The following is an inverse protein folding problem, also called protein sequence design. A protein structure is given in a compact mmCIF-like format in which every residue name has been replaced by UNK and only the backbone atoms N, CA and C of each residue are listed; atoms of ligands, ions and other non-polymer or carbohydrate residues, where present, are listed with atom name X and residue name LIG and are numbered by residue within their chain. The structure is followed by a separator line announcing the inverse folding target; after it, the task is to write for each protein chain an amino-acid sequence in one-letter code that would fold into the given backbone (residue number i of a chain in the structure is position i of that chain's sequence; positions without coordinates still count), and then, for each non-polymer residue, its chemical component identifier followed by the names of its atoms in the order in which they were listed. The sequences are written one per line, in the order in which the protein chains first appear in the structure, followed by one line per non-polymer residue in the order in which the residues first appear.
data_IF_149887079365
#
_entry.id   IF_149887079365
#
_cell.length_a   1.000
_cell.length_b   1.000
_cell.length_c   1.000
_cell.angle_alpha   90.00
_cell.angle_beta   90.00
_cell.angle_gamma   90.00
#
_symmetry.space_group_name_H-M   'P 1'
#
loop_
_entity.id
_entity.type
_entity.pdbx_description
1 polymer ?
#
# COMPACT_ATOMS: atom_id res chain seq x y z
N UNK A 1 33.50 29.04 -47.27
CA UNK A 1 33.66 28.08 -46.79
C UNK A 1 32.51 27.80 -46.09
N UNK A 2 32.05 26.48 -46.39
CA UNK A 2 30.61 26.36 -45.43
C UNK A 2 31.28 25.12 -44.47
N UNK A 3 30.64 25.69 -43.40
CA UNK A 3 31.49 24.42 -42.20
C UNK A 3 30.54 23.45 -42.10
N UNK A 4 30.76 22.30 -42.79
CA UNK A 4 30.56 20.84 -42.53
C UNK A 4 30.38 20.67 -41.25
N UNK A 5 29.24 20.81 -40.29
CA UNK A 5 29.50 20.11 -38.85
C UNK A 5 29.40 18.26 -38.89
N UNK A 6 30.46 18.04 -38.22
CA UNK A 6 30.39 16.37 -38.52
C UNK A 6 29.05 15.53 -37.96
N UNK A 7 27.99 15.33 -38.76
CA UNK A 7 26.95 14.28 -38.55
C UNK A 7 26.64 13.45 -36.88
N UNK A 8 28.11 13.24 -36.40
CA UNK A 8 28.11 12.55 -35.49
C UNK A 8 28.25 13.21 -34.52
N UNK A 9 28.23 14.46 -34.30
CA UNK A 9 28.32 15.22 -32.95
C UNK A 9 27.24 15.45 -32.61
N UNK A 10 26.18 16.04 -33.71
CA UNK A 10 24.79 16.23 -33.40
C UNK A 10 23.68 14.76 -33.14
N UNK A 11 24.19 14.06 -33.34
CA UNK A 11 23.37 12.69 -33.41
C UNK A 11 23.60 12.41 -31.67
N UNK A 12 25.02 12.55 -31.26
CA UNK A 12 26.09 12.23 -29.77
C UNK A 12 24.70 13.35 -28.81
N UNK A 13 24.76 14.41 -29.45
CA UNK A 13 24.09 15.27 -28.27
C UNK A 13 22.73 15.07 -28.28
N UNK A 14 22.03 14.95 -29.70
CA UNK A 14 20.42 14.45 -29.28
C UNK A 14 20.52 13.38 -28.46
N UNK A 15 21.40 12.30 -28.46
CA UNK A 15 21.02 11.17 -28.09
C UNK A 15 21.12 11.48 -26.34
N UNK A 16 22.18 12.31 -26.21
CA UNK A 16 22.72 12.79 -24.67
C UNK A 16 21.61 13.58 -24.01
N UNK A 17 21.03 14.78 -24.99
CA UNK A 17 20.00 14.97 -24.61
C UNK A 17 18.16 14.19 -24.10
N UNK A 18 18.42 13.25 -25.13
CA UNK A 18 17.04 12.08 -24.67
C UNK A 18 17.44 11.61 -23.50
N UNK A 19 18.64 10.92 -23.78
CA UNK A 19 19.25 10.44 -22.37
C UNK A 19 18.97 11.22 -20.90
N UNK A 20 18.93 12.46 -20.90
CA UNK A 20 18.76 13.29 -19.62
C UNK A 20 17.21 13.90 -19.59
N UNK A 21 16.79 13.81 -20.66
CA UNK A 21 15.13 13.97 -21.00
C UNK A 21 14.47 12.45 -20.21
N UNK A 22 14.85 11.64 -20.70
CA UNK A 22 14.49 10.48 -19.95
C UNK A 22 15.06 10.31 -18.58
N UNK A 23 15.96 10.64 -18.23
CA UNK A 23 16.65 10.55 -16.83
C UNK A 23 16.00 12.04 -15.83
N UNK A 24 15.34 12.45 -16.65
CA UNK A 24 14.75 13.79 -15.67
C UNK A 24 13.14 13.48 -15.80
N UNK A 25 12.64 12.62 -16.80
CA UNK A 25 11.54 11.70 -16.91
C UNK A 25 11.41 10.71 -16.09
N UNK A 26 12.12 10.34 -14.63
CA UNK A 26 11.00 9.75 -13.77
C UNK A 26 9.39 9.62 -13.75
N UNK A 27 9.25 8.70 -14.33
CA UNK A 27 7.99 8.56 -14.19
C UNK A 27 7.28 8.85 -12.87
N UNK A 28 7.05 10.23 -12.25
CA UNK A 28 6.61 10.62 -11.42
C UNK A 28 5.43 9.81 -10.87
N UNK A 29 5.18 9.74 -9.39
CA UNK A 29 3.91 9.51 -8.98
C UNK A 29 2.41 10.44 -8.96
N UNK A 30 2.22 9.76 -10.21
CA UNK A 30 0.95 10.62 -10.72
C UNK A 30 -0.21 10.53 -9.84
N UNK A 31 -0.74 9.98 -8.91
CA UNK A 31 -1.75 9.22 -8.61
C UNK A 31 -1.79 10.15 -7.59
N UNK A 32 -2.94 10.38 -6.77
CA UNK A 32 -3.15 11.46 -5.18
C UNK A 32 -3.72 10.39 -4.62
N UNK A 33 -3.47 10.78 -3.27
CA UNK A 33 -3.21 10.11 -2.27
C UNK A 33 -4.22 9.47 -1.88
N UNK A 34 -5.40 9.86 -1.94
CA UNK A 34 -6.64 9.33 -1.74
C UNK A 34 -6.43 7.73 -2.90
N UNK A 35 -6.76 8.42 -4.28
CA UNK A 35 -6.73 6.69 -5.28
C UNK A 35 -5.40 5.91 -4.51
N UNK A 36 -4.02 6.20 -4.10
CA UNK A 36 -3.12 5.38 -3.93
C UNK A 36 -3.32 4.79 -2.13
N UNK A 37 -4.36 5.20 -1.73
CA UNK A 37 -4.43 4.90 0.24
C UNK A 37 -5.47 3.75 -0.62
N UNK A 38 -6.66 4.17 -1.28
CA UNK A 38 -7.49 3.16 -2.08
C UNK A 38 -6.96 1.79 -2.20
N UNK A 39 -5.38 1.83 -3.06
CA UNK A 39 -5.09 1.07 -3.73
C UNK A 39 -4.10 0.19 -3.02
N UNK A 40 -3.47 0.81 -1.97
CA UNK A 40 -2.89 -0.14 -0.92
C UNK A 40 -3.63 -1.08 -0.12
N UNK A 41 -5.25 -0.19 0.29
CA UNK A 41 -5.90 -1.16 0.92
C UNK A 41 -6.36 -2.05 0.23
N UNK A 42 -6.53 -2.17 -1.20
CA UNK A 42 -7.49 -3.14 -1.78
C UNK A 42 -6.23 -4.16 -1.88
N UNK A 43 -5.35 -3.85 -2.20
CA UNK A 43 -4.06 -4.81 -2.19
C UNK A 43 -3.58 -5.20 -0.96
N UNK A 44 -3.65 -5.13 0.08
CA UNK A 44 -3.47 -5.38 0.88
C UNK A 44 -4.82 -6.23 1.40
N UNK A 45 -6.05 -5.99 1.43
CA UNK A 45 -7.03 -7.07 1.76
C UNK A 45 -6.84 -8.29 0.59
N UNK A 46 -6.72 -7.75 -0.87
CA UNK A 46 -6.37 -9.02 -1.34
C UNK A 46 -5.16 -10.28 -1.52
N UNK A 47 -4.59 -9.39 -0.33
CA UNK A 47 -3.19 -10.60 0.23
C UNK A 47 -3.26 -10.71 1.16
N UNK A 48 -4.60 -10.71 2.21
CA UNK A 48 -4.29 -11.25 3.66
C UNK A 48 -5.02 -12.44 3.55
N UNK A 49 -5.65 -12.64 2.35
CA UNK A 49 -6.01 -14.73 2.21
C UNK A 49 -5.11 -15.24 2.06
N UNK A 50 -5.14 -15.93 2.64
CA UNK A 50 -3.97 -17.39 2.47
C UNK A 50 -4.58 -18.52 1.84
N UNK A 51 -5.47 -18.04 1.40
CA UNK A 51 -5.98 -19.11 0.24
C UNK A 51 -5.31 -18.75 -1.50
N UNK A 52 -4.51 -17.11 -1.11
CA UNK A 52 -4.06 -17.03 -2.49
C UNK A 52 -2.19 -17.39 -2.23
N UNK A 53 -1.57 -17.46 -1.74
CA UNK A 53 -0.27 -18.50 -1.70
C UNK A 53 -0.11 -19.23 -0.57
N UNK A 54 -0.59 -18.93 0.89
CA UNK A 54 -0.17 -20.04 1.91
C UNK A 54 -0.76 -21.46 2.07
N UNK A 55 -2.11 -21.61 1.27
CA UNK A 55 -2.87 -22.64 1.41
C UNK A 55 -2.47 -23.66 0.35
N UNK A 56 -2.70 -23.57 -1.22
CA UNK A 56 -1.69 -23.38 -1.82
C UNK A 56 -0.39 -23.76 -1.53
N UNK A 57 0.60 -23.39 -0.93
CA UNK A 57 1.79 -24.27 -0.24
C UNK A 57 1.73 -25.58 0.37
N UNK A 58 0.99 -25.60 1.18
CA UNK A 58 1.29 -26.26 2.07
C UNK A 58 0.26 -27.75 1.27
N UNK A 59 -0.75 -27.36 0.48
CA UNK A 59 -1.27 -28.60 0.02
C UNK A 59 -0.24 -29.03 -1.24
N UNK A 60 0.94 -28.26 -2.06
CA UNK A 60 1.64 -28.51 -2.72
C UNK A 60 3.21 -29.27 -1.77
N UNK A 61 3.33 -29.32 -0.27
CA UNK A 61 4.07 -29.75 -0.36
C UNK A 61 3.61 -30.69 1.25
N UNK A 62 2.29 -31.36 1.16
CA UNK A 62 1.42 -32.49 1.84
C UNK A 62 1.24 -31.84 3.55
N UNK A 63 1.84 -30.42 3.70
CA UNK A 63 1.17 -29.82 4.90
C UNK A 63 0.24 -29.93 5.36
N UNK A 64 -0.91 -30.51 4.44
CA UNK A 64 -2.35 -30.39 4.63
C UNK A 64 -3.27 -30.88 5.75
N UNK A 65 -2.09 -31.94 6.47
CA UNK A 65 -3.13 -32.63 7.60
C UNK A 65 -3.18 -31.55 8.67
N UNK A 66 -3.73 -32.13 9.96
CA UNK A 66 -4.79 -30.95 10.84
C UNK A 66 -3.23 -30.90 11.63
N UNK A 67 -2.34 -31.59 12.14
CA UNK A 67 -1.34 -31.10 12.69
C UNK A 67 -0.26 -30.27 12.34
N UNK A 68 -0.16 -30.51 10.69
CA UNK A 68 1.02 -29.73 10.32
C UNK A 68 0.68 -28.20 9.95
N UNK A 69 -0.87 -28.06 9.51
CA UNK A 69 -1.62 -26.71 9.36
C UNK A 69 -1.29 -26.39 10.78
N UNK A 70 -1.49 -26.92 11.97
CA UNK A 70 -1.67 -26.40 13.18
C UNK A 70 0.05 -25.89 13.56
N UNK A 71 0.88 -26.77 13.08
CA UNK A 71 2.53 -26.47 12.74
C UNK A 71 2.90 -24.94 11.86
N UNK A 72 1.90 -24.83 11.16
CA UNK A 72 2.24 -23.80 10.08
C UNK A 72 1.79 -22.49 10.69
N UNK A 73 0.62 -22.43 11.52
CA UNK A 73 0.09 -21.21 11.92
C UNK A 73 0.48 -20.85 13.43
N UNK A 74 0.55 -21.82 14.61
CA UNK A 74 1.19 -21.12 15.86
C UNK A 74 2.26 -20.47 16.02
N UNK A 75 3.07 -20.62 14.82
CA UNK A 75 4.45 -19.33 15.48
C UNK A 75 5.04 -18.60 14.03
N UNK A 76 3.28 -17.52 13.80
CA UNK A 76 3.66 -16.98 12.38
C UNK A 76 4.96 -15.91 12.85
N UNK A 77 6.09 -16.33 12.12
CA UNK A 77 7.57 -15.95 12.45
C UNK A 77 7.58 -14.46 11.94
N UNK A 78 8.54 -14.28 12.05
CA UNK A 78 9.33 -12.52 11.65
C UNK A 78 8.60 -11.13 11.63
N UNK A 79 7.20 -11.04 11.19
CA UNK A 79 6.47 -9.49 10.89
C UNK A 79 6.00 -9.15 12.33
N UNK A 80 6.12 -7.48 12.14
CA UNK A 80 5.72 -6.76 12.97
C UNK A 80 4.48 -6.86 13.70
N UNK A 81 3.56 -6.93 14.90
CA UNK A 81 2.25 -7.03 15.43
C UNK A 81 1.61 -5.87 14.90
N UNK A 82 0.57 -5.62 14.55
CA UNK A 82 -0.66 -4.62 14.26
C UNK A 82 -0.83 -3.63 14.82
N UNK A 83 -0.17 -4.13 16.60
CA UNK A 83 -0.14 -2.63 17.51
C UNK A 83 1.41 -1.95 16.91
N UNK A 84 2.49 -2.71 16.71
CA UNK A 84 4.10 -2.17 16.67
C UNK A 84 3.68 -1.37 15.29
N UNK A 85 2.75 -1.71 14.08
CA UNK A 85 2.65 -0.81 13.01
C UNK A 85 1.86 0.48 13.17
N UNK A 86 0.61 0.42 14.10
CA UNK A 86 -0.22 1.28 14.82
C UNK A 86 0.98 2.46 15.16
N UNK A 87 1.39 2.18 15.76
CA UNK A 87 3.03 2.60 16.61
C UNK A 87 4.05 3.65 15.92
N UNK A 88 3.86 3.43 14.56
CA UNK A 88 4.84 4.09 13.44
C UNK A 88 4.20 5.61 12.91
N UNK A 89 5.12 6.20 12.97
CA UNK A 89 4.75 7.32 12.09
C UNK A 89 4.28 6.75 10.53
N UNK A 90 4.00 7.30 9.76
CA UNK A 90 3.24 7.09 8.30
C UNK A 90 4.59 6.73 7.38
N UNK A 91 5.46 7.67 7.54
CA UNK A 91 6.81 7.41 7.13
C UNK A 91 7.70 5.96 7.24
N UNK A 92 7.66 5.55 8.87
CA UNK A 92 8.60 4.59 9.21
C UNK A 92 7.35 2.97 9.12
N UNK A 93 6.27 3.58 9.14
CA UNK A 93 5.54 2.33 8.80
C UNK A 93 4.74 1.52 7.19
N UNK A 94 5.64 3.00 6.10
CA UNK A 94 5.64 2.29 4.68
C UNK A 94 7.40 2.22 4.42
N UNK A 95 8.31 2.96 5.27
CA UNK A 95 9.45 2.02 5.33
C UNK A 95 10.00 0.34 5.61
N UNK A 96 8.79 0.09 7.15
CA UNK A 96 8.64 -0.97 7.18
C UNK A 96 8.24 -2.02 6.47
N UNK A 97 6.88 -1.79 5.47
CA UNK A 97 6.20 -2.23 4.54
C UNK A 97 7.02 -2.77 3.35
N UNK A 98 7.47 -1.71 2.99
CA UNK A 98 8.92 -1.98 1.75
C UNK A 98 10.14 -2.87 2.10
N UNK A 99 10.30 -2.85 3.24
CA UNK A 99 11.23 -3.49 4.09
C UNK A 99 11.16 -5.30 4.09
N UNK A 100 9.66 -5.40 4.71
CA UNK A 100 9.42 -6.68 5.07
C UNK A 100 8.93 -7.82 3.45
N UNK A 101 8.43 -6.62 2.67
CA UNK A 101 7.85 -6.69 1.62
C UNK A 101 9.14 -7.04 0.84
N UNK A 102 10.06 -6.99 0.53
CA UNK A 102 11.76 -7.16 0.39
C UNK A 102 12.25 -8.57 1.05
N UNK A 103 11.85 -8.78 1.96
CA UNK A 103 12.18 -9.96 2.35
C UNK A 103 11.59 -11.38 1.95
N UNK A 104 10.15 -11.02 1.75
CA UNK A 104 8.99 -11.41 1.26
C UNK A 104 9.27 -12.07 -0.21
N UNK A 105 9.23 -10.99 -0.76
CA UNK A 105 10.41 -11.23 -2.36
C UNK A 105 11.31 -12.27 -2.82
N UNK A 106 12.23 -11.89 -1.96
CA UNK A 106 13.66 -13.11 -1.94
C UNK A 106 13.05 -14.26 -1.12
N UNK A 107 12.26 -14.20 -0.37
CA UNK A 107 12.04 -15.78 -0.37
C UNK A 107 10.74 -16.66 -1.07
N UNK A 108 9.88 -15.72 -1.80
CA UNK A 108 9.06 -16.26 -2.76
C UNK A 108 9.70 -16.80 -4.36
N UNK A 109 11.06 -15.61 -4.59
CA UNK A 109 11.95 -16.12 -5.59
C UNK A 109 12.57 -17.55 -5.21
N UNK A 110 12.97 -17.37 -4.00
CA UNK A 110 13.77 -18.86 -3.77
C UNK A 110 13.05 -19.77 -3.59
N UNK A 111 11.65 -19.75 -3.70
CA UNK A 111 10.42 -20.97 -3.47
C UNK A 111 9.98 -21.37 -5.70
N UNK A 112 10.25 -20.41 -6.18
CA UNK A 112 9.84 -19.95 -7.79
C UNK A 112 11.50 -21.56 -7.93
N UNK A 113 12.16 -20.73 -8.02
CA UNK A 113 13.44 -21.78 -8.05
C UNK A 113 13.58 -22.95 -8.03
N UNK A 114 12.76 -23.59 -6.67
CA UNK A 114 12.58 -24.57 -5.86
C UNK A 114 11.33 -25.84 -7.16
N UNK A 115 10.45 -24.83 -7.26
CA UNK A 115 9.55 -25.19 -7.62
C UNK A 115 9.17 -25.25 -9.48
N UNK A 116 9.93 -24.46 -10.18
CA UNK A 116 10.66 -24.63 -11.49
C UNK A 116 11.23 -25.86 -11.68
N UNK A 117 11.44 -26.87 -10.91
CA UNK A 117 12.35 -27.70 -10.88
C UNK A 117 11.46 -29.06 -10.78
N UNK A 118 10.79 -29.00 -9.57
CA UNK A 118 9.54 -29.88 -9.55
C UNK A 118 8.34 -30.03 -9.47
N UNK A 119 7.60 -29.02 -10.06
CA UNK A 119 6.41 -28.65 -10.39
C UNK A 119 5.61 -27.28 -10.58
N UNK A 120 4.95 -27.07 -11.41
CA UNK A 120 4.24 -25.71 -11.44
C UNK A 120 3.74 -25.03 -10.24
N UNK A 121 4.13 -23.89 -9.75
CA UNK A 121 3.01 -23.56 -9.11
C UNK A 121 2.84 -22.06 -9.02
N UNK A 122 1.89 -21.72 -9.87
CA UNK A 122 1.66 -20.38 -10.18
C UNK A 122 1.17 -19.07 -9.36
N UNK A 123 0.62 -19.69 -8.15
CA UNK A 123 0.30 -18.62 -7.16
C UNK A 123 1.78 -17.68 -6.93
N UNK A 124 2.94 -18.74 -6.60
CA UNK A 124 4.33 -17.59 -6.58
C UNK A 124 4.15 -16.32 -7.61
N UNK A 125 3.58 -16.72 -8.43
CA UNK A 125 4.06 -15.23 -10.00
C UNK A 125 3.01 -14.03 -9.52
N UNK A 126 2.07 -14.58 -9.18
CA UNK A 126 0.71 -14.00 -9.15
C UNK A 126 1.66 -13.09 -7.85
N UNK A 127 2.10 -13.55 -6.50
CA UNK A 127 2.21 -13.00 -5.48
C UNK A 127 3.64 -12.58 -5.75
N UNK A 128 4.36 -12.46 -6.49
CA UNK A 128 5.45 -11.67 -7.34
C UNK A 128 4.98 -10.28 -7.90
N UNK A 129 4.11 -10.88 -8.44
CA UNK A 129 4.06 -9.45 -9.21
C UNK A 129 2.56 -8.33 -8.32
N UNK A 130 1.87 -9.24 -7.19
CA UNK A 130 1.10 -8.14 -6.21
C UNK A 130 2.11 -7.32 -5.19
N UNK A 131 3.23 -8.32 -4.96
CA UNK A 131 4.42 -8.01 -3.86
C UNK A 131 4.80 -6.43 -4.42
N UNK A 132 5.38 -6.68 -6.07
CA UNK A 132 5.86 -5.37 -7.03
C UNK A 132 4.88 -4.36 -6.83
N UNK A 133 3.55 -4.66 -7.30
CA UNK A 133 2.39 -3.32 -7.33
C UNK A 133 2.45 -3.41 -5.56
N UNK A 134 2.19 -3.33 -4.44
CA UNK A 134 2.31 -2.99 -3.51
C UNK A 134 3.61 -2.05 -3.17
N UNK A 135 4.54 -2.52 -3.31
CA UNK A 135 6.22 -1.92 -2.92
C UNK A 135 6.21 -0.46 -3.91
N UNK A 136 5.64 0.01 -5.32
CA UNK A 136 5.25 0.37 -5.90
C UNK A 136 4.49 1.58 -5.76
N UNK A 137 3.31 1.08 -4.77
CA UNK A 137 2.45 2.27 -4.12
C UNK A 137 2.91 2.78 -2.89
N UNK A 138 4.01 1.79 -2.31
CA UNK A 138 4.50 2.54 -0.91
C UNK A 138 5.43 3.39 -1.25
N UNK A 139 6.33 3.19 -2.39
CA UNK A 139 6.88 4.27 -2.77
C UNK A 139 6.23 5.67 -3.28
N UNK A 140 5.27 5.52 -4.08
CA UNK A 140 4.37 6.68 -4.51
C UNK A 140 3.72 7.67 -3.09
N UNK A 141 3.43 6.63 -2.18
CA UNK A 141 3.02 7.17 -1.04
C UNK A 141 4.03 7.94 -0.25
N UNK A 142 5.42 7.34 -0.17
CA UNK A 142 6.01 7.79 0.41
C UNK A 142 6.66 9.20 -0.09
N UNK A 143 6.63 8.81 -1.73
CA UNK A 143 7.20 10.35 -2.35
C UNK A 143 6.25 11.60 -1.95
N UNK A 144 5.02 11.13 -1.90
CA UNK A 144 3.72 12.00 -1.58
C UNK A 144 4.20 12.91 -0.37
N UNK A 145 3.88 12.26 1.15
CA UNK A 145 4.06 12.32 1.96
C UNK A 145 5.42 13.05 2.40
N UNK A 146 6.67 12.75 1.69
CA UNK A 146 8.32 13.87 1.49
C UNK A 146 7.62 15.04 1.30
N UNK A 147 6.90 14.68 -0.07
CA UNK A 147 6.66 16.53 -0.80
C UNK A 147 5.58 17.09 0.24
N UNK A 148 4.90 16.55 0.46
CA UNK A 148 3.96 17.19 1.71
C UNK A 148 5.11 17.79 3.00
N UNK A 149 5.83 17.24 3.76
CA UNK A 149 6.93 17.73 4.56
C UNK A 149 7.92 18.68 4.28
N UNK A 150 8.58 19.19 3.16
CA UNK A 150 9.71 19.94 2.92
C UNK A 150 9.46 20.94 3.16
N UNK A 151 9.04 21.57 4.30
CA UNK A 151 9.27 22.58 5.31
C UNK A 151 9.85 22.18 6.44
N UNK A 152 10.34 21.00 6.82
CA UNK A 152 11.22 20.20 7.79
C UNK A 152 12.08 19.54 7.24
N UNK A 153 13.60 19.79 8.00
CA UNK A 153 14.89 19.03 7.12
C UNK A 153 14.69 17.57 7.71
N UNK A 154 15.21 16.95 6.99
CA UNK A 154 15.16 15.44 7.47
C UNK A 154 16.03 14.73 8.67
N UNK A 155 15.61 14.50 9.68
CA UNK A 155 16.49 13.65 10.67
C UNK A 155 17.02 12.11 9.83
N UNK A 156 18.33 11.84 9.62
CA UNK A 156 18.70 10.24 9.14
C UNK A 156 18.65 9.52 10.92
N UNK A 157 18.03 8.08 10.29
CA UNK A 157 17.63 7.02 11.45
C UNK A 157 18.75 5.81 10.84
N UNK A 158 19.60 5.62 11.96
CA UNK A 158 20.62 4.75 11.43
C UNK A 158 19.84 2.96 10.98
N UNK A 159 20.36 2.53 9.93
CA UNK A 159 19.95 1.07 9.01
C UNK A 159 20.54 0.29 10.36
N UNK A 160 19.88 -0.65 10.93
CA UNK A 160 20.47 -2.19 11.55
C UNK A 160 20.38 -3.25 11.07
N UNK A 161 21.52 -3.38 10.44
CA UNK A 161 21.76 -4.38 9.64
C UNK A 161 21.21 -5.81 11.01
N UNK A 162 20.17 -6.75 10.10
CA UNK A 162 19.47 -7.66 10.62
C UNK A 162 20.61 -8.95 10.30
N UNK A 163 21.29 -9.57 10.85
CA UNK A 163 21.75 -10.85 10.51
C UNK A 163 21.03 -12.11 9.52
N UNK A 164 21.23 -12.67 8.86
CA UNK A 164 20.01 -13.86 8.43
C UNK A 164 20.52 -15.14 8.89
N UNK A 165 20.73 -15.96 9.61
CA UNK A 165 20.98 -16.79 9.60
C UNK A 165 21.28 -18.03 8.70
N UNK A 166 21.93 -19.01 8.08
CA UNK A 166 21.89 -20.08 7.07
C UNK A 166 21.38 -20.70 7.60
N UNK A 167 20.09 -21.51 7.20
CA UNK A 167 19.75 -22.97 7.56
C UNK A 167 20.20 -24.15 7.36
N UNK A 168 20.83 -24.55 7.78
CA UNK A 168 21.21 -25.85 7.64
C UNK A 168 20.08 -26.59 7.73
N UNK A 169 18.79 -26.97 7.24
CA UNK A 169 17.86 -27.16 7.75
C UNK A 169 17.30 -28.62 6.65
N UNK A 170 17.02 -29.29 8.11
CA UNK A 170 16.49 -30.76 6.70
C UNK A 170 15.34 -30.14 6.04
N UNK A 171 15.01 -31.17 5.48
CA UNK A 171 14.38 -30.84 3.80
C UNK A 171 12.68 -30.77 4.60
N UNK A 172 12.40 -31.27 5.59
CA UNK A 172 10.61 -31.35 5.74
C UNK A 172 10.62 -29.85 6.74
N UNK A 173 11.78 -29.75 7.46
CA UNK A 173 11.54 -28.71 8.20
C UNK A 173 11.98 -27.16 8.01
N UNK A 174 12.57 -27.17 6.67
CA UNK A 174 12.86 -26.05 5.67
C UNK A 174 11.15 -25.74 5.06
N UNK A 175 10.03 -26.73 4.74
CA UNK A 175 9.29 -26.79 4.52
C UNK A 175 7.96 -26.23 5.55
N UNK A 176 8.25 -26.56 6.90
CA UNK A 176 7.27 -25.90 7.56
C UNK A 176 7.59 -24.15 8.21
N UNK A 177 9.23 -24.15 7.86
CA UNK A 177 9.50 -22.59 7.92
C UNK A 177 8.96 -22.18 7.13
N UNK A 178 9.24 -22.14 5.73
CA UNK A 178 8.68 -21.92 4.55
C UNK A 178 6.89 -21.54 5.03
N UNK A 179 6.00 -22.53 5.41
CA UNK A 179 5.11 -23.00 5.74
C UNK A 179 4.16 -21.32 6.69
N UNK A 180 5.33 -21.50 7.86
CA UNK A 180 5.07 -20.27 8.92
C UNK A 180 5.50 -18.97 8.27
N UNK A 181 6.58 -18.47 7.47
CA UNK A 181 6.76 -17.35 6.79
C UNK A 181 5.50 -17.25 5.79
N UNK A 182 5.10 -17.60 5.30
CA UNK A 182 4.06 -17.24 4.28
C UNK A 182 2.77 -17.30 5.28
N UNK A 183 2.41 -18.06 5.81
CA UNK A 183 1.21 -17.45 6.85
C UNK A 183 1.26 -16.38 7.44
N UNK A 184 2.43 -16.57 8.42
CA UNK A 184 2.93 -14.73 8.72
C UNK A 184 3.02 -13.45 7.31
N UNK A 185 3.40 -13.90 6.49
CA UNK A 185 3.17 -12.48 5.57
C UNK A 185 1.72 -12.46 5.08
N UNK A 186 0.46 -13.03 5.14
CA UNK A 186 -0.69 -12.83 4.85
C UNK A 186 -1.25 -12.00 6.39
N UNK A 187 -0.75 -12.38 7.75
CA UNK A 187 -1.16 -12.03 8.82
C UNK A 187 -0.88 -10.38 9.12
N UNK A 188 0.37 -10.27 8.68
CA UNK A 188 1.17 -9.27 8.43
C UNK A 188 0.20 -8.07 7.98
N UNK A 189 0.07 -8.86 6.08
CA UNK A 189 -0.94 -8.17 4.91
C UNK A 189 -2.06 -7.56 5.31
N UNK A 190 -2.48 -8.80 6.31
CA UNK A 190 -4.33 -8.03 7.17
C UNK A 190 -3.83 -6.73 8.02
N UNK A 191 -3.11 -6.89 8.51
CA UNK A 191 -2.44 -5.91 9.45
C UNK A 191 -1.88 -4.55 9.15
N UNK A 192 -1.70 -4.53 7.99
CA UNK A 192 -0.96 -3.24 7.21
C UNK A 192 -2.45 -2.79 6.40
N UNK A 193 -3.47 -3.78 6.05
CA UNK A 193 -4.57 -2.96 5.70
C UNK A 193 -5.66 -2.86 6.39
N UNK A 194 -5.76 -3.20 7.69
CA UNK A 194 -6.41 -2.24 8.72
C UNK A 194 -5.45 -1.15 9.47
N UNK A 195 -4.46 -0.92 9.45
CA UNK A 195 -3.34 0.47 9.22
C UNK A 195 -4.13 1.33 8.77
N UNK A 196 -3.58 1.29 7.59
CA UNK A 196 -4.46 2.04 5.95
C UNK A 196 -5.93 2.24 6.10
N UNK A 197 -6.92 1.86 6.53
CA UNK A 197 -8.03 2.14 7.26
C UNK A 197 -8.29 2.98 7.84
N UNK A 198 -7.00 2.92 8.82
CA UNK A 198 -7.61 4.18 9.88
C UNK A 198 -6.69 5.40 9.00
N UNK A 199 -5.95 5.74 8.27
CA UNK A 199 -5.79 6.52 7.66
C UNK A 199 -6.49 7.20 6.98
N UNK A 200 -7.58 6.47 6.22
CA UNK A 200 -8.67 7.81 5.73
C UNK A 200 -9.58 8.07 6.59
N UNK A 201 -10.05 7.79 7.48
CA UNK A 201 -10.44 8.21 8.54
C UNK A 201 -9.94 9.35 9.20
N UNK A 202 -9.26 9.57 9.34
CA UNK A 202 -8.62 11.12 9.69
C UNK A 202 -8.55 12.22 8.95
N UNK A 203 -9.18 11.93 7.56
CA UNK A 203 -9.81 13.62 6.58
C UNK A 203 -11.04 13.46 6.82
N UNK A 204 -11.80 12.53 6.92
CA UNK A 204 -13.05 12.77 7.26
C UNK A 204 -13.63 12.93 8.64
N UNK A 205 -13.06 13.03 9.77
CA UNK A 205 -13.70 13.44 11.04
C UNK A 205 -13.44 15.00 11.06
N UNK A 206 -12.08 15.99 10.26
CA UNK A 206 -11.90 17.07 9.81
C UNK A 206 -13.23 17.70 9.09
N UNK A 207 -13.93 17.24 8.14
CA UNK A 207 -14.61 17.66 7.62
C UNK A 207 -16.34 17.74 8.05
N UNK A 208 -16.02 17.78 9.24
CA UNK A 208 -18.15 17.37 10.22
C UNK A 208 -17.23 18.36 11.09
N UNK A 209 -16.70 19.93 10.91
CA UNK A 209 -16.59 21.31 11.92
C UNK A 209 -16.70 21.99 10.83
N UNK A 210 -17.24 21.99 9.87
CA UNK A 210 -17.87 23.74 9.19
C UNK A 210 -18.51 23.59 10.13
N UNK A 211 -18.74 25.06 10.40
CA UNK A 211 -19.65 25.64 11.41
C UNK A 211 -20.85 25.75 10.03
N UNK A 212 -21.94 25.34 10.34
CA UNK A 212 -23.45 25.46 9.56
C UNK A 212 -23.66 26.79 9.58
N UNK A 213 -23.60 27.36 8.43
CA UNK A 213 -23.77 28.81 8.47
C UNK A 213 -25.69 28.64 8.48
N UNK A 214 -25.43 29.96 10.23
CA UNK A 214 -27.14 30.09 10.51
C UNK A 214 -27.64 30.35 9.18
N UNK A 215 -29.34 29.63 9.11
CA UNK A 215 -30.09 30.44 8.31
C UNK A 215 -30.27 31.74 8.85
N UNK A 216 -30.03 33.21 7.85
CA UNK A 216 -30.60 34.09 8.54
C UNK A 216 -32.14 34.55 8.14
N UNK A 217 -32.43 33.83 9.87
CA UNK A 217 -33.96 34.87 9.66
C UNK A 217 -33.95 36.25 9.84
N UNK A 218 -34.42 36.53 8.83
CA UNK A 218 -35.24 37.56 8.76
C UNK A 218 -36.60 38.06 8.13
N UNK A 219 -37.13 37.53 9.03
CA UNK A 219 -38.52 38.32 9.51
C UNK A 219 -38.47 40.22 9.66
N UNK A 220 -39.33 40.52 8.35
CA UNK A 220 -39.78 42.15 7.93
C UNK A 220 -40.94 42.03 7.67
N UNK A 221 -42.15 42.35 8.02
CA UNK A 221 -43.41 42.12 7.33
C UNK A 221 -43.95 43.45 6.52
N UNK A 222 -44.20 43.34 5.72
CA UNK A 222 -45.69 44.20 5.46
C UNK A 222 -46.97 43.78 4.96
N UNK A 223 -47.65 44.47 5.69
CA UNK A 223 -49.42 44.38 5.87
C UNK A 223 -49.67 44.79 4.30
N UNK A 224 -50.93 43.94 4.03
CA UNK A 224 -51.89 44.44 3.38
C UNK A 224 -53.12 43.55 3.17
N UNK A 225 -53.97 44.03 3.68
CA UNK A 225 -55.30 43.75 3.62
C UNK A 225 -56.15 44.68 3.38
N UNK A 226 -57.04 44.21 2.36
CA UNK A 226 -58.01 44.59 1.51
C UNK A 226 -59.31 43.89 0.74
N UNK A 227 -59.58 43.40 1.34
CA UNK A 227 -61.09 43.38 0.59
C UNK A 227 -62.24 43.43 1.84
N UNK A 228 -63.37 44.23 1.42
CA UNK A 228 -64.63 44.63 1.71
C UNK A 228 -65.62 44.12 2.35
N UNK A 229 -66.22 44.48 2.93
CA UNK A 229 -67.63 43.77 4.00
C UNK A 229 -68.74 43.66 2.81
N UNK A 230 -69.77 42.74 2.94
CA UNK A 230 -70.83 42.73 2.76
C UNK A 230 -71.73 43.12 4.14
N UNK A 231 -72.92 43.69 4.30
CA UNK A 231 -73.78 43.81 5.65
C UNK A 231 -74.46 42.73 5.24
N UNK A 232 -75.15 41.99 6.14
CA UNK A 232 -77.17 41.74 5.78
C UNK A 232 -77.56 41.62 7.33
N UNK A 233 -78.37 42.30 7.11
CA UNK A 233 -79.83 42.91 8.33
C UNK A 233 -80.39 41.54 9.15
N UNK A 234 -80.48 41.83 10.51
CA UNK A 234 -81.44 40.89 10.97
C UNK A 234 -82.91 41.40 10.85
N UNK A 235 -83.57 40.60 10.44
CA UNK A 235 -84.78 39.81 11.40
C UNK A 235 -85.11 38.54 10.90
#
# INVERSE_FOLDING_TARGET
MQAQFPQKTLLSLVLSLLLLSAALAMPGCSSSYQMLLSQLQRLANDTEDPRSLAEPYMHHQSLNTTTLRKSCTEHPAAFPSEDALRALSKLDFLHTIDTMLGQVQHRVEALKQQFVRTQNFPQLENAEYKIRGIRNNVYCMSWLLRRSQKTLEPTQTSSRALLSPAPTSDTFQAKLDSCRFLWGYHSFMGSVGRVFSEWGDSLSRSRRHSPRRALHKRAHGFRHSRSSQRPMPRS
#
